data_IF_953846194705
#
_entry.id   IF_953846194705
#
_cell.length_a   1.000
_cell.length_b   1.000
_cell.length_c   1.000
_cell.angle_alpha   90.00
_cell.angle_beta   90.00
_cell.angle_gamma   90.00
#
_symmetry.space_group_name_H-M   'P 1'
#
loop_
_entity.id
_entity.type
_entity.pdbx_description
1 polymer ?
#
# COMPACT_ATOMS: atom_id res chain seq x y z
N UNK A 1 20.81 28.35 -19.21
CA UNK A 1 20.86 27.10 -17.90
C UNK A 1 20.63 25.87 -18.67
N UNK A 2 21.57 25.23 -19.01
CA UNK A 2 22.10 23.89 -19.27
C UNK A 2 21.01 22.84 -18.87
N UNK A 3 19.95 22.21 -19.00
CA UNK A 3 19.34 20.84 -18.24
C UNK A 3 20.54 19.74 -18.63
N UNK A 4 20.28 19.04 -17.52
CA UNK A 4 21.56 18.09 -16.97
C UNK A 4 20.16 16.53 -17.39
N UNK A 5 20.70 15.88 -18.38
CA UNK A 5 19.52 14.62 -18.59
C UNK A 5 20.25 13.50 -17.30
N UNK A 6 19.41 13.09 -16.57
CA UNK A 6 19.56 11.99 -15.75
C UNK A 6 18.82 10.72 -16.11
N UNK A 7 19.95 9.61 -16.46
CA UNK A 7 19.74 8.14 -16.50
C UNK A 7 19.19 7.21 -15.08
N UNK A 8 17.92 6.72 -15.03
CA UNK A 8 17.91 5.39 -13.73
C UNK A 8 18.94 4.59 -14.11
N UNK A 9 19.52 4.14 -12.82
CA UNK A 9 20.54 3.40 -13.10
C UNK A 9 19.93 2.04 -11.85
N UNK A 10 20.56 1.79 -11.22
CA UNK A 10 20.02 0.29 -9.90
C UNK A 10 18.68 1.19 -9.54
N UNK A 11 17.62 0.54 -9.23
CA UNK A 11 16.72 0.74 -8.57
C UNK A 11 16.46 -0.65 -7.43
N UNK A 12 16.11 -0.39 -6.46
CA UNK A 12 16.14 -1.23 -5.25
C UNK A 12 15.24 -0.80 -4.41
N UNK A 13 14.26 -1.74 -3.99
CA UNK A 13 12.95 -1.11 -3.24
C UNK A 13 13.11 -2.41 -1.90
N UNK A 14 12.93 -1.58 -1.16
CA UNK A 14 13.30 -1.79 0.46
C UNK A 14 11.80 -2.26 1.08
N UNK A 15 11.34 -3.51 1.44
CA UNK A 15 9.75 -3.99 1.74
C UNK A 15 9.79 -3.62 3.67
N UNK A 16 9.46 -3.05 4.45
CA UNK A 16 9.64 -2.14 6.20
C UNK A 16 8.22 -3.17 5.83
N UNK A 17 8.34 -4.39 6.90
CA UNK A 17 7.09 -5.05 7.29
C UNK A 17 7.45 -5.11 8.91
N UNK A 18 8.54 -5.14 9.43
CA UNK A 18 8.77 -4.97 11.04
C UNK A 18 10.13 -4.06 11.25
N UNK A 19 10.16 -3.39 12.31
CA UNK A 19 11.63 -2.55 12.64
C UNK A 19 13.07 -3.42 12.56
N UNK A 20 12.97 -5.00 12.13
CA UNK A 20 14.12 -5.54 12.02
C UNK A 20 14.82 -5.18 10.33
N UNK A 21 16.11 -4.57 10.47
CA UNK A 21 16.78 -4.46 9.40
C UNK A 21 16.30 -6.07 8.10
N UNK A 22 16.34 -5.21 6.98
CA UNK A 22 16.36 -6.60 5.45
C UNK A 22 17.49 -7.62 5.94
N UNK A 23 16.75 -8.80 6.03
CA UNK A 23 17.93 -9.95 5.92
C UNK A 23 17.67 -10.21 4.45
N UNK A 24 17.13 -10.60 3.79
CA UNK A 24 17.09 -11.14 2.37
C UNK A 24 17.03 -10.67 1.01
N UNK A 25 17.82 -10.69 0.12
CA UNK A 25 17.29 -9.73 -1.07
C UNK A 25 17.12 -10.93 -2.24
N UNK A 26 16.48 -10.51 -3.03
CA UNK A 26 15.99 -10.75 -4.34
C UNK A 26 16.18 -9.98 -5.06
N UNK A 27 16.16 -10.62 -6.78
CA UNK A 27 16.43 -9.85 -7.92
C UNK A 27 15.18 -10.33 -9.16
N UNK A 28 14.32 -9.30 -9.49
CA UNK A 28 13.16 -9.56 -10.34
C UNK A 28 13.16 -8.26 -11.32
N UNK A 29 13.14 -8.70 -12.78
CA UNK A 29 12.93 -7.63 -14.05
C UNK A 29 14.19 -6.62 -13.36
N UNK A 30 14.99 -6.73 -13.14
CA UNK A 30 16.20 -5.53 -13.05
C UNK A 30 15.74 -4.51 -11.64
N UNK A 31 15.46 -4.59 -10.84
CA UNK A 31 14.97 -4.33 -9.91
C UNK A 31 15.32 -5.22 -8.47
N UNK A 32 16.26 -4.44 -7.68
CA UNK A 32 16.28 -5.36 -6.00
C UNK A 32 15.33 -5.44 -5.45
N UNK A 33 15.12 -6.17 -4.37
CA UNK A 33 13.61 -6.41 -3.40
C UNK A 33 14.64 -6.86 -2.30
N UNK A 34 14.42 -6.43 -1.02
CA UNK A 34 14.91 -6.46 0.28
C UNK A 34 14.15 -6.39 1.40
N UNK A 35 14.08 -7.49 1.97
CA UNK A 35 13.23 -7.71 3.15
C UNK A 35 13.75 -8.85 4.14
N UNK A 36 12.82 -8.21 5.20
CA UNK A 36 13.32 -8.84 6.20
C UNK A 36 12.63 -10.58 6.09
N UNK A 37 13.34 -11.12 6.21
CA UNK A 37 12.94 -12.73 5.91
C UNK A 37 12.27 -13.14 4.26
N UNK A 38 11.31 -12.60 4.01
CA UNK A 38 10.65 -12.76 3.16
C UNK A 38 9.61 -11.75 2.39
N UNK A 39 9.57 -10.91 0.97
CA UNK A 39 8.44 -10.66 0.91
C UNK A 39 7.21 -10.40 0.70
N UNK A 40 6.22 -9.81 1.31
CA UNK A 40 4.72 -10.19 2.17
C UNK A 40 4.11 -9.73 0.63
N UNK A 41 4.04 -8.83 -0.44
CA UNK A 41 3.45 -8.65 -1.63
C UNK A 41 4.47 -9.35 -2.54
N UNK A 42 3.93 -9.97 -3.79
CA UNK A 42 4.59 -10.26 -4.69
C UNK A 42 5.29 -9.11 -5.56
N UNK A 43 6.46 -9.31 -5.95
CA UNK A 43 7.04 -8.42 -6.42
C UNK A 43 7.03 -8.10 -7.46
N UNK A 44 5.66 -9.42 -7.91
CA UNK A 44 5.33 -8.63 -9.80
C UNK A 44 4.00 -7.38 -9.64
N UNK A 45 3.30 -7.40 -8.28
CA UNK A 45 2.83 -6.04 -8.16
C UNK A 45 3.37 -5.42 -7.73
N UNK A 46 4.75 -5.28 -7.13
CA UNK A 46 5.36 -4.01 -7.11
C UNK A 46 5.50 -2.93 -8.23
N UNK A 47 6.49 -4.43 -9.48
CA UNK A 47 7.05 -3.85 -10.58
C UNK A 47 5.34 -3.07 -11.52
N UNK A 48 4.64 -4.01 -11.75
CA UNK A 48 3.48 -3.43 -12.19
C UNK A 48 3.08 -1.69 -11.82
N UNK A 49 3.69 -1.46 -10.80
CA UNK A 49 3.13 -0.02 -10.00
C UNK A 49 4.23 0.68 -10.35
N UNK A 50 5.39 0.10 -10.49
CA UNK A 50 6.77 1.54 -10.79
C UNK A 50 6.37 1.52 -12.21
N UNK A 51 6.69 3.33 -12.08
CA UNK A 51 7.23 3.79 -13.56
C UNK A 51 9.03 4.90 -13.50
N UNK A 52 9.81 4.40 -12.10
CA UNK A 52 10.85 4.74 -12.01
C UNK A 52 11.36 3.35 -12.90
N UNK A 53 11.96 3.06 -13.69
CA UNK A 53 12.33 1.68 -14.17
C UNK A 53 14.19 2.25 -14.20
N UNK A 54 14.75 0.61 -13.72
CA UNK A 54 16.04 0.90 -14.45
C UNK A 54 16.62 1.34 -16.24
N UNK A 55 17.72 1.74 -16.40
CA UNK A 55 17.68 2.31 -17.23
C UNK A 55 16.99 3.35 -18.46
N UNK A 56 16.30 3.89 -17.80
CA UNK A 56 14.98 4.63 -18.09
C UNK A 56 15.42 6.37 -18.17
N UNK A 57 15.15 7.06 -18.61
CA UNK A 57 15.24 8.62 -18.19
C UNK A 57 14.73 8.91 -17.05
N UNK A 58 15.36 9.71 -15.98
CA UNK A 58 14.71 10.34 -15.40
C UNK A 58 13.58 11.35 -15.65
N UNK A 59 12.58 11.62 -14.74
CA UNK A 59 11.06 11.76 -14.98
C UNK A 59 10.43 12.27 -13.84
N UNK A 60 10.04 13.43 -13.37
CA UNK A 60 9.06 13.65 -12.19
C UNK A 60 8.09 13.79 -12.19
N UNK A 61 7.49 12.54 -13.56
CA UNK A 61 6.25 12.56 -13.67
C UNK A 61 6.10 11.14 -13.66
N UNK A 62 7.10 10.65 -13.65
CA UNK A 62 7.18 8.78 -13.21
C UNK A 62 7.74 8.24 -12.03
N UNK A 63 8.53 9.51 -10.80
CA UNK A 63 8.31 9.93 -9.49
C UNK A 63 6.93 9.66 -8.91
N UNK A 64 6.18 10.98 -9.83
CA UNK A 64 4.52 10.54 -9.05
C UNK A 64 3.57 9.60 -9.40
N UNK A 65 4.13 9.19 -10.59
CA UNK A 65 2.98 8.07 -10.58
C UNK A 65 3.17 6.62 -9.87
N UNK A 66 4.46 6.68 -9.47
CA UNK A 66 5.49 5.26 -8.70
C UNK A 66 4.96 5.86 -7.49
N UNK A 67 4.79 7.16 -6.89
CA UNK A 67 4.22 6.77 -5.22
C UNK A 67 2.87 6.78 -5.41
N UNK A 68 1.94 7.43 -6.53
CA UNK A 68 0.49 7.50 -6.28
C UNK A 68 0.60 5.73 -6.34
N UNK A 69 0.87 5.13 -7.59
CA UNK A 69 0.63 3.66 -7.80
C UNK A 69 1.18 2.64 -6.69
N UNK A 70 1.89 3.11 -6.25
CA UNK A 70 2.28 2.19 -4.84
C UNK A 70 1.17 2.87 -4.02
N UNK A 71 1.00 3.46 -3.22
CA UNK A 71 0.29 4.09 -1.88
C UNK A 71 -1.22 3.77 -2.30
N UNK A 72 -1.75 3.24 -3.39
CA UNK A 72 -3.14 3.07 -3.46
C UNK A 72 -3.12 1.49 -3.69
N UNK A 73 -1.82 0.92 -3.33
CA UNK A 73 -2.40 -0.72 -2.88
C UNK A 73 -2.93 -0.32 -1.23
N UNK A 74 -3.79 -1.54 -1.28
CA UNK A 74 -3.97 -1.63 0.04
C UNK A 74 -3.37 -2.37 1.21
N UNK A 75 -2.22 -2.71 0.47
CA UNK A 75 -1.09 -3.80 1.25
C UNK A 75 -0.23 -2.85 1.98
N UNK A 76 -0.36 -1.30 1.20
CA UNK A 76 0.80 -0.58 1.64
C UNK A 76 0.18 1.04 2.13
N UNK A 77 1.32 1.13 3.43
CA UNK A 77 0.71 2.15 4.55
C UNK A 77 0.91 3.75 3.36
N UNK A 78 2.72 3.54 3.38
CA UNK A 78 3.34 4.57 2.74
C UNK A 78 4.46 3.59 2.36
N UNK A 79 4.59 5.01 0.85
CA UNK A 79 6.15 5.01 0.34
C UNK A 79 7.38 6.15 0.39
N UNK A 80 8.37 5.55 -0.04
CA UNK A 80 8.98 7.15 -0.20
C UNK A 80 10.21 6.14 -1.06
N UNK A 81 10.50 7.78 -2.52
CA UNK A 81 11.87 7.22 -3.36
C UNK A 81 12.77 8.22 -3.26
N UNK A 82 13.74 7.82 -2.81
CA UNK A 82 15.09 8.38 -2.41
C UNK A 82 16.04 8.25 -3.97
N UNK A 83 16.59 9.59 -4.15
CA UNK A 83 17.43 9.62 -5.45
C UNK A 83 18.79 9.48 -5.22
N UNK A 84 19.85 8.65 -5.40
CA UNK A 84 21.08 9.15 -4.35
C UNK A 84 21.79 10.05 -5.37
N UNK A 85 22.62 10.83 -5.25
CA UNK A 85 23.54 12.05 -5.57
C UNK A 85 24.49 11.14 -6.61
N UNK A 86 24.42 11.71 -7.82
CA UNK A 86 25.22 10.94 -8.90
C UNK A 86 26.92 11.71 -8.66
N UNK A 87 27.14 10.51 -8.97
CA UNK A 87 28.93 11.23 -8.67
C UNK A 87 29.26 12.49 -9.63
N UNK A 88 30.58 13.36 -9.36
CA UNK A 88 30.65 14.59 -10.71
C UNK A 88 30.87 13.87 -11.91
N UNK A 89 29.87 14.35 -13.14
CA UNK A 89 30.35 14.07 -14.29
C UNK A 89 29.47 13.24 -14.55
N UNK A 90 28.73 12.16 -13.41
CA UNK A 90 27.72 10.70 -13.86
C UNK A 90 26.71 11.42 -14.11
N UNK A 91 25.89 11.07 -15.13
CA UNK A 91 24.25 11.47 -15.08
C UNK A 91 23.80 10.36 -15.23
N UNK A 92 23.78 9.58 -14.08
CA UNK A 92 23.32 8.35 -13.93
C UNK A 92 23.02 8.18 -12.25
N UNK A 93 21.57 8.01 -12.38
CA UNK A 93 21.19 8.07 -10.71
C UNK A 93 20.41 6.59 -10.19
N UNK A 94 20.89 6.11 -8.76
CA UNK A 94 20.44 4.98 -8.41
C UNK A 94 19.39 5.51 -7.48
N UNK A 95 18.14 4.72 -7.33
CA UNK A 95 16.91 5.04 -6.65
C UNK A 95 16.67 3.87 -5.45
N UNK A 96 16.70 4.55 -4.56
CA UNK A 96 16.06 3.70 -3.61
C UNK A 96 14.96 4.02 -3.04
N UNK A 97 13.77 2.43 -3.38
CA UNK A 97 12.03 3.07 -2.75
C UNK A 97 11.95 2.35 -1.84
N UNK A 98 11.39 3.12 -0.59
CA UNK A 98 11.36 2.19 0.69
C UNK A 98 9.52 1.87 0.89
N UNK A 99 9.29 0.74 1.16
CA UNK A 99 7.37 0.54 0.87
C UNK A 99 7.22 -0.26 2.78
N UNK A 100 6.70 0.82 3.03
CA UNK A 100 6.19 0.67 4.32
C UNK A 100 4.82 0.08 4.05
N UNK A 101 4.60 -1.38 4.96
CA UNK A 101 3.27 -2.33 4.56
C UNK A 101 2.28 -2.00 6.23
N UNK A 102 0.77 -1.67 4.94
CA UNK A 102 0.18 -1.54 6.67
C UNK A 102 -0.32 -3.02 7.48
N UNK A 103 -0.51 -3.03 8.31
CA UNK A 103 -1.13 -4.20 9.27
C UNK A 103 -2.08 -5.42 8.25
N UNK A 104 -1.56 -6.23 8.26
CA UNK A 104 -2.09 -7.07 6.94
C UNK A 104 -3.90 -7.69 7.46
N UNK A 105 -4.69 -7.75 8.82
CA UNK A 105 -5.27 -8.22 9.32
C UNK A 105 -5.91 -6.81 9.92
N UNK A 106 -7.47 -6.38 10.19
CA UNK A 106 -7.86 -6.05 11.03
C UNK A 106 -9.36 -6.12 11.71
N UNK A 107 -10.12 -6.12 12.32
CA UNK A 107 -11.27 -6.02 13.00
C UNK A 107 -11.62 -5.18 13.45
N UNK A 108 -13.05 -5.09 13.15
CA UNK A 108 -14.00 -3.91 13.36
C UNK A 108 -15.20 -3.92 14.11
N UNK A 109 -15.80 -3.35 15.19
CA UNK A 109 -17.67 -3.49 15.53
C UNK A 109 -17.75 -2.03 15.85
N UNK A 110 -18.87 -2.00 15.60
CA UNK A 110 -19.42 -0.83 15.43
C UNK A 110 -21.48 -0.78 15.80
N UNK A 111 -21.57 -0.20 16.68
CA UNK A 111 -23.05 -0.26 17.49
C UNK A 111 -23.89 0.88 17.08
N UNK A 112 -24.80 0.52 16.38
CA UNK A 112 -25.71 2.01 15.90
C UNK A 112 -27.05 1.72 16.57
N UNK A 113 -27.65 3.15 17.10
CA UNK A 113 -28.92 2.80 17.87
C UNK A 113 -29.55 3.99 17.32
N UNK A 114 -30.73 3.69 16.27
CA UNK A 114 -32.01 4.79 16.58
C UNK A 114 -33.11 4.83 17.10
N UNK A 115 -33.93 6.25 16.68
CA UNK A 115 -34.94 6.65 17.56
C UNK A 115 -35.81 7.87 16.73
N UNK A 116 -36.61 6.72 15.94
CA UNK A 116 -38.20 7.55 14.89
C UNK A 116 -39.42 7.07 15.62
N UNK A 117 -40.04 8.54 15.77
CA UNK A 117 -41.14 8.25 15.98
C UNK A 117 -41.80 7.42 16.74
N UNK A 118 -41.27 7.38 17.90
CA UNK A 118 -41.58 6.59 18.95
C UNK A 118 -41.00 4.91 18.46
N UNK A 119 -40.64 4.47 17.26
CA UNK A 119 -39.96 2.95 17.22
C UNK A 119 -38.57 3.18 17.51
N UNK A 120 -38.01 2.40 17.88
CA UNK A 120 -36.27 2.16 18.58
C UNK A 120 -35.74 1.25 17.90
N UNK A 121 -34.64 1.13 17.05
CA UNK A 121 -34.15 0.46 16.45
C UNK A 121 -32.74 0.56 16.72
N UNK A 122 -32.09 -0.99 16.26
CA UNK A 122 -30.48 -0.78 17.10
C UNK A 122 -29.65 -1.65 15.96
N UNK A 123 -28.46 -1.60 15.34
CA UNK A 123 -27.83 -2.47 14.86
C UNK A 123 -26.18 -2.06 15.36
N UNK A 124 -26.44 -3.90 15.05
CA UNK A 124 -24.47 -4.12 15.23
C UNK A 124 -23.77 -4.54 14.45
N UNK A 125 -22.74 -4.13 13.78
CA UNK A 125 -22.03 -4.41 12.52
C UNK A 125 -20.39 -4.75 13.20
N UNK A 126 -19.94 -6.09 12.31
CA UNK A 126 -18.98 -6.43 12.88
C UNK A 126 -17.81 -6.62 11.45
N UNK A 127 -17.17 -5.82 11.33
CA UNK A 127 -16.20 -6.08 9.82
C UNK A 127 -14.76 -6.53 10.22
N UNK A 128 -14.41 -7.46 9.27
CA UNK A 128 -12.78 -8.19 9.14
C UNK A 128 -12.57 -7.88 8.04
N UNK A 129 -11.09 -7.59 7.61
CA UNK A 129 -10.43 -6.78 6.56
C UNK A 129 -8.97 -7.53 6.79
N UNK A 130 -8.64 -8.30 5.35
CA UNK A 130 -7.58 -8.64 4.97
C UNK A 130 -6.63 -8.01 3.95
N UNK A 131 -5.61 -7.17 4.21
CA UNK A 131 -5.54 -6.23 2.81
C UNK A 131 -3.76 -6.83 1.72
N UNK A 132 -4.02 -8.32 2.01
CA UNK A 132 -2.88 -8.94 1.11
C UNK A 132 -3.28 -10.45 0.87
N UNK A 133 -4.51 -10.82 0.83
CA UNK A 133 -4.57 -12.52 0.92
C UNK A 133 -3.77 -13.18 0.12
N UNK A 134 -4.13 -12.84 -1.59
CA UNK A 134 -3.09 -13.78 -2.25
C UNK A 134 -1.92 -12.96 -2.50
N UNK A 135 -1.07 -11.73 -2.00
CA UNK A 135 0.07 -11.61 -1.80
C UNK A 135 -0.01 -10.33 -2.88
N UNK A 136 -1.08 -10.01 -3.81
CA UNK A 136 -0.87 -8.92 -4.66
C UNK A 136 -1.41 -7.63 -3.99
N UNK A 137 -1.31 -7.43 -2.77
CA UNK A 137 -1.94 -6.37 -2.65
C UNK A 137 -3.25 -6.41 -2.20
N UNK A 138 -4.70 -7.42 -2.43
CA UNK A 138 -5.96 -6.82 -2.77
C UNK A 138 -6.61 -6.96 -1.01
N UNK A 139 -8.04 -6.19 -1.14
CA UNK A 139 -8.25 -5.42 -0.08
C UNK A 139 -9.88 -6.88 0.17
N UNK A 140 -9.47 -7.25 0.99
CA UNK A 140 -10.65 -8.74 1.39
C UNK A 140 -11.58 -7.71 2.24
N UNK A 141 -12.80 -8.00 2.77
CA UNK A 141 -13.53 -7.69 3.41
C UNK A 141 -15.03 -8.33 4.09
N UNK A 142 -15.21 -8.75 4.81
CA UNK A 142 -16.39 -9.64 5.52
C UNK A 142 -17.06 -8.20 6.40
N UNK A 143 -18.44 -8.45 6.48
CA UNK A 143 -19.03 -7.85 7.30
C UNK A 143 -20.72 -7.99 7.86
N UNK A 144 -20.35 -8.57 8.90
CA UNK A 144 -21.62 -9.33 9.31
C UNK A 144 -22.89 -8.13 9.39
N UNK A 145 -23.60 -7.88 10.19
CA UNK A 145 -24.97 -6.78 10.26
C UNK A 145 -26.28 -7.28 10.95
N UNK A 146 -26.30 -7.19 11.77
CA UNK A 146 -27.79 -7.31 12.82
C UNK A 146 -28.26 -6.31 12.92
N UNK A 147 -29.43 -6.47 12.85
CA UNK A 147 -30.44 -5.03 13.27
C UNK A 147 -31.38 -5.26 13.39
N UNK A 148 -32.64 -4.66 14.89
CA UNK A 148 -33.47 -4.99 15.09
C UNK A 148 -34.14 -3.57 15.26
N UNK A 149 -35.99 -3.45 15.26
CA UNK A 149 -36.25 -2.36 15.10
C UNK A 149 -37.55 -2.55 16.07
N UNK A 150 -38.31 -1.89 17.12
CA UNK A 150 -39.19 -1.94 17.91
C UNK A 150 -40.49 -1.36 17.26
N UNK A 151 -41.38 -1.59 16.35
CA UNK A 151 -42.36 -0.85 15.92
C UNK A 151 -43.62 -0.95 17.05
N UNK A 152 -44.20 0.12 17.56
CA UNK A 152 -45.31 0.30 18.41
C UNK A 152 -46.17 0.42 17.77
N UNK A 153 -47.44 -0.78 17.73
CA UNK A 153 -48.72 -0.79 17.37
C UNK A 153 -49.46 0.23 18.33
N UNK A 154 -50.23 0.83 17.49
CA UNK A 154 -51.28 2.02 17.95
C UNK A 154 -51.96 0.85 17.91
N UNK A 155 -52.83 0.42 19.27
CA UNK A 155 -54.15 0.22 19.39
C UNK A 155 -54.24 1.37 19.67
N UNK A 156 -55.94 0.76 18.55
CA UNK A 156 -57.06 1.68 18.47
C UNK A 156 -58.50 1.65 19.40
#
# INVERSE_FOLDING_TARGET
MAYQVYRIGRVSLIELNTEEAPTDSSFYRNITFESAGHTRINRHTYVRNLFVLPDSLYRDVATQYTYQNLNALAAVNYSNIHYAQPAPGDSTVNVHLLVQLNKPNGISFDLEGTNTAGDLGGAATLTYTQRNLFRGAESFFLKFRGAYEAIRRLEG
#
